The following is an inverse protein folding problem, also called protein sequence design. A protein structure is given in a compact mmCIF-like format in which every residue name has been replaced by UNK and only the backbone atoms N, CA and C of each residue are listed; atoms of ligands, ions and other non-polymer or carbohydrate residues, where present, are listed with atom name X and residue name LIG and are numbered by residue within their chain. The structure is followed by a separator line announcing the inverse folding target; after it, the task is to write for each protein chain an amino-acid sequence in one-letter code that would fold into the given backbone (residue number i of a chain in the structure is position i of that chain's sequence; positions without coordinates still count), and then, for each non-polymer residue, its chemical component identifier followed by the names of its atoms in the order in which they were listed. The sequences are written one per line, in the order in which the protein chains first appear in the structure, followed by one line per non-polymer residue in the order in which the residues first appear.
data_IF_552963309425
#
_entry.id   IF_552963309425
#
_cell.length_a   1.000
_cell.length_b   1.000
_cell.length_c   1.000
_cell.angle_alpha   90.00
_cell.angle_beta   90.00
_cell.angle_gamma   90.00
#
_symmetry.space_group_name_H-M   'P 1'
#
loop_
_entity.id
_entity.type
_entity.pdbx_description
1 polymer ?
#
# COMPACT_ATOMS: atom_id res chain seq x y z
N UNK A 1 -16.87 1.99 2.79
CA UNK A 1 -16.10 1.78 2.75
C UNK A 1 -15.04 0.82 1.75
N UNK A 2 -15.69 -0.36 1.50
CA UNK A 2 -15.14 -1.41 0.92
C UNK A 2 -14.70 -0.68 -0.89
N UNK A 3 -16.18 -0.30 -1.75
CA UNK A 3 -15.66 0.63 -2.81
C UNK A 3 -14.47 1.92 -2.98
N UNK A 4 -14.19 2.38 -1.54
CA UNK A 4 -13.27 3.18 -1.80
C UNK A 4 -11.89 2.41 -1.60
N UNK A 5 -11.90 1.60 -1.03
CA UNK A 5 -10.68 1.33 -0.77
C UNK A 5 -10.02 0.37 -2.08
N UNK A 6 -11.39 -0.45 -3.20
CA UNK A 6 -11.22 -1.23 -4.36
C UNK A 6 -10.53 -0.13 -5.23
N UNK A 7 -11.09 0.54 -5.38
CA UNK A 7 -11.26 2.21 -6.61
C UNK A 7 -9.53 2.74 -6.23
N UNK A 8 -8.39 2.78 -5.23
CA UNK A 8 -7.83 3.18 -4.89
C UNK A 8 -6.97 1.99 -5.15
N UNK A 9 -6.61 0.76 -4.82
CA UNK A 9 -6.39 -0.37 -4.67
C UNK A 9 -6.26 -0.30 -6.75
N UNK A 10 -7.40 -0.37 -7.29
CA UNK A 10 -7.17 -0.12 -8.62
C UNK A 10 -6.71 0.54 -9.21
N UNK A 11 -6.97 2.25 -8.99
CA UNK A 11 -6.19 3.75 -9.38
C UNK A 11 -4.56 3.10 -8.94
N UNK A 12 -3.98 2.47 -8.01
CA UNK A 12 -2.25 2.45 -7.78
C UNK A 12 -2.08 1.05 -8.38
N UNK A 13 -3.03 0.12 -8.84
CA UNK A 13 -2.58 -1.06 -9.77
C UNK A 13 -1.78 -0.60 -11.33
N UNK A 14 -2.80 0.25 -11.59
CA UNK A 14 -2.05 0.99 -12.68
C UNK A 14 -1.16 1.77 -12.61
N UNK A 15 -0.36 2.08 -11.78
CA UNK A 15 1.05 2.94 -11.24
C UNK A 15 1.59 2.51 -10.50
N UNK A 16 2.00 1.33 -9.97
CA UNK A 16 2.25 0.85 -8.24
C UNK A 16 3.88 1.94 -8.30
N UNK A 17 4.34 2.44 -9.16
CA UNK A 17 5.96 2.43 -8.54
C UNK A 17 5.70 3.96 -8.15
N UNK A 18 5.20 4.69 -8.70
CA UNK A 18 4.67 6.01 -8.61
C UNK A 18 4.87 6.53 -6.83
N UNK A 19 4.51 5.33 -5.76
CA UNK A 19 4.26 5.15 -4.43
C UNK A 19 5.43 5.57 -3.62
N UNK A 20 5.11 6.16 -2.47
CA UNK A 20 6.60 5.98 -1.54
C UNK A 20 6.91 4.87 -0.99
N UNK A 21 7.63 4.17 -1.43
CA UNK A 21 8.78 3.07 -1.01
C UNK A 21 9.22 3.66 0.86
N UNK A 22 8.87 2.23 1.02
CA UNK A 22 9.58 2.32 2.72
C UNK A 22 10.78 2.23 3.10
N UNK A 23 11.40 2.37 4.05
CA UNK A 23 12.82 2.18 4.46
C UNK A 23 12.93 1.07 5.64
N UNK A 24 14.32 0.74 5.53
CA UNK A 24 14.85 -0.19 5.74
C UNK A 24 14.34 -1.67 6.19
N UNK A 25 13.95 -2.41 6.80
CA UNK A 25 13.47 -3.42 6.72
C UNK A 25 12.23 -3.84 5.38
N UNK A 26 11.78 -2.54 5.50
CA UNK A 26 10.13 -2.43 4.34
C UNK A 26 11.25 -1.94 3.01
N UNK A 27 12.02 -2.03 2.78
CA UNK A 27 12.48 -1.68 1.54
C UNK A 27 12.23 -1.64 0.19
N UNK A 28 11.54 -3.07 -0.04
CA UNK A 28 10.68 -2.90 -1.01
C UNK A 28 9.17 -3.23 -1.28
N UNK A 29 8.97 -2.84 -0.30
CA UNK A 29 7.30 -2.56 0.18
C UNK A 29 7.20 -0.88 0.02
N UNK A 30 5.98 -0.45 -0.95
CA UNK A 30 5.00 0.53 -0.71
C UNK A 30 3.79 0.94 0.32
N UNK A 31 3.69 1.80 0.12
CA UNK A 31 2.47 2.41 1.78
C UNK A 31 1.91 2.98 0.42
N UNK A 32 0.25 2.61 0.64
CA UNK A 32 -0.98 2.94 0.67
C UNK A 32 -1.20 4.35 1.62
N UNK A 33 -2.61 5.03 1.72
CA UNK A 33 -2.96 5.41 2.81
C UNK A 33 -4.09 5.70 2.17
N UNK A 34 -5.20 5.37 3.05
CA UNK A 34 -6.99 5.67 2.57
C UNK A 34 -7.43 5.57 3.97
N UNK A 35 -7.19 7.29 3.70
CA UNK A 35 -7.76 7.92 5.53
C UNK A 35 -7.25 7.48 6.35
N UNK A 36 -7.53 6.65 7.53
CA UNK A 36 -6.62 6.09 9.08
C UNK A 36 -6.18 4.76 8.45
N UNK A 37 -6.89 4.08 7.04
CA UNK A 37 -5.96 3.11 6.79
C UNK A 37 -4.66 3.24 6.02
N UNK A 38 -3.83 2.07 6.28
CA UNK A 38 -2.20 2.17 5.72
C UNK A 38 -2.44 0.67 5.22
N UNK A 39 -2.10 0.87 3.78
CA UNK A 39 -1.86 -0.51 2.87
C UNK A 39 -0.94 -0.48 2.90
N UNK A 40 0.09 -2.08 3.22
CA UNK A 40 1.69 -1.96 3.35
C UNK A 40 1.23 -3.06 1.59
N UNK A 41 2.25 -2.72 0.34
CA UNK A 41 2.29 -3.97 -0.53
C UNK A 41 3.40 -3.71 -1.28
N UNK A 42 3.61 -4.59 -1.71
CA UNK A 42 4.95 -5.12 -3.08
C UNK A 42 4.47 -5.07 -4.22
N UNK A 43 5.47 -4.61 -5.24
CA UNK A 43 5.46 -5.13 -6.61
C UNK A 43 6.66 -5.52 -7.52
N UNK A 44 6.52 -6.11 -8.10
CA UNK A 44 7.23 -7.32 -8.69
C UNK A 44 6.71 -6.75 -9.86
N UNK A 45 7.96 -6.07 -9.93
CA UNK A 45 7.83 -5.47 -11.79
C UNK A 45 8.44 -6.40 -12.87
N UNK A 46 9.21 -7.70 -12.57
CA UNK A 46 8.98 -8.50 -13.69
C UNK A 46 7.75 -9.16 -13.89
N UNK A 47 6.95 -9.33 -12.96
CA UNK A 47 5.42 -10.26 -13.53
C UNK A 47 4.57 -9.20 -13.38
N UNK A 48 4.65 -8.22 -13.22
CA UNK A 48 3.70 -7.07 -12.94
C UNK A 48 2.01 -7.19 -12.65
N UNK A 49 3.24 -8.02 -11.13
CA UNK A 49 1.89 -8.56 -9.77
C UNK A 49 2.14 -7.43 -8.54
N UNK A 50 0.89 -7.02 -7.86
CA UNK A 50 0.97 -6.23 -6.95
C UNK A 50 0.35 -7.51 -5.68
N UNK A 51 0.89 -7.23 -4.42
CA UNK A 51 1.05 -8.41 -3.48
C UNK A 51 0.52 -7.20 -2.45
N UNK A 52 -0.71 -7.82 -1.60
CA UNK A 52 -0.99 -7.30 -0.61
C UNK A 52 -0.30 -7.73 0.55
N UNK A 53 0.41 -7.00 1.47
CA UNK A 53 0.90 -7.34 2.34
C UNK A 53 0.22 -7.25 3.93
N UNK A 54 -0.12 -5.95 3.99
CA UNK A 54 -0.49 -5.87 5.24
C UNK A 54 -1.21 -4.77 5.22
N UNK A 55 -2.78 -4.98 5.84
CA UNK A 55 -3.89 -3.66 5.95
C UNK A 55 -3.56 -3.38 7.68
N UNK A 56 -3.15 -2.11 7.90
CA UNK A 56 -3.08 -1.46 9.33
C UNK A 56 -3.75 -0.23 9.53
N UNK A 57 -4.97 -1.12 9.92
CA UNK A 57 -6.46 -0.51 10.45
C UNK A 57 -6.53 0.52 11.72
N UNK A 58 -5.16 1.01 12.48
CA UNK A 58 -5.22 1.88 13.58
C UNK A 58 -3.78 1.94 14.12
N UNK A 59 -3.14 3.19 13.88
CA UNK A 59 -1.47 3.49 13.78
C UNK A 59 -2.30 4.25 15.27
N UNK A 60 -2.47 3.92 16.24
CA UNK A 60 -2.22 4.16 17.68
C UNK A 60 -1.06 4.75 17.99
N UNK A 61 -0.71 6.23 17.68
CA UNK A 61 0.19 7.17 18.34
C UNK A 61 -0.45 7.23 19.90
N UNK A 62 0.94 6.38 20.48
CA UNK A 62 0.86 6.82 22.11
C UNK A 62 1.37 8.07 22.03
N UNK A 63 0.38 8.88 22.53
CA UNK A 63 0.58 10.43 22.95
C UNK A 63 1.61 10.40 23.98
#
# INVERSE_FOLDING_TARGET
MQKRIKNKVEEVAEEPTRHKHLHYDLKNSCRLRIGKLRIIFSYDEEKEEMYLEKVVFDHKYKD
#
